data_IF_873572055146
#
_entry.id   IF_873572055146
#
_cell.length_a   1.000
_cell.length_b   1.000
_cell.length_c   1.000
_cell.angle_alpha   90.00
_cell.angle_beta   90.00
_cell.angle_gamma   90.00
#
_symmetry.space_group_name_H-M   'P 1'
#
loop_
_entity.id
_entity.type
_entity.pdbx_description
1 polymer ?
#
# COMPACT_ATOMS: atom_id res chain seq x y z
N UNK A 1 -25.60 3.24 -18.65
CA UNK A 1 -24.32 2.96 -18.90
C UNK A 1 -24.12 3.73 -17.22
N UNK A 2 -23.21 3.08 -17.11
CA UNK A 2 -23.33 4.04 -15.54
C UNK A 2 -22.02 4.73 -15.68
N UNK A 3 -21.79 6.19 -15.58
CA UNK A 3 -20.39 7.43 -15.55
C UNK A 3 -19.14 6.67 -14.87
N UNK A 4 -18.05 6.70 -16.02
CA UNK A 4 -16.79 6.13 -15.40
C UNK A 4 -16.18 6.75 -14.24
N UNK A 5 -16.65 8.31 -14.16
CA UNK A 5 -16.14 9.07 -12.60
C UNK A 5 -17.08 8.49 -11.53
N UNK A 6 -18.51 7.87 -11.57
CA UNK A 6 -19.71 7.55 -10.54
C UNK A 6 -18.62 6.40 -10.22
N UNK A 7 -18.30 5.06 -11.14
CA UNK A 7 -17.77 4.37 -10.85
C UNK A 7 -16.24 4.39 -9.89
N UNK A 8 -15.29 5.27 -10.13
CA UNK A 8 -14.07 5.63 -9.41
C UNK A 8 -14.68 6.45 -8.25
N UNK A 9 -15.48 6.92 -8.12
CA UNK A 9 -15.79 7.42 -6.70
C UNK A 9 -16.74 6.38 -5.73
N UNK A 10 -17.55 5.28 -6.46
CA UNK A 10 -17.83 4.49 -5.38
C UNK A 10 -17.07 3.18 -4.88
N UNK A 11 -15.80 2.96 -5.88
CA UNK A 11 -14.94 2.05 -4.80
C UNK A 11 -13.78 3.06 -4.37
N UNK A 12 -14.02 4.15 -4.41
CA UNK A 12 -13.26 4.88 -3.35
C UNK A 12 -13.96 5.09 -2.18
N UNK A 13 -15.23 5.57 -1.97
CA UNK A 13 -16.31 5.54 -1.22
C UNK A 13 -15.99 4.35 0.18
N UNK A 14 -16.20 3.13 -0.76
CA UNK A 14 -16.58 1.80 -0.49
C UNK A 14 -15.13 1.56 0.54
N UNK A 15 -13.56 1.57 -0.28
CA UNK A 15 -12.52 1.30 0.43
C UNK A 15 -11.96 2.19 1.83
N UNK A 16 -12.78 3.74 1.76
CA UNK A 16 -12.79 4.43 2.90
C UNK A 16 -13.72 4.03 3.75
N UNK A 17 -15.16 3.60 3.69
CA UNK A 17 -15.71 2.65 4.36
C UNK A 17 -15.03 1.16 5.54
N UNK A 18 -14.62 0.56 4.34
CA UNK A 18 -13.69 -0.63 5.00
C UNK A 18 -12.68 -0.25 5.63
N UNK A 19 -11.71 1.52 5.41
CA UNK A 19 -10.98 1.61 6.17
C UNK A 19 -11.45 2.23 7.21
N UNK A 20 -12.13 2.74 7.54
CA UNK A 20 -12.83 3.73 8.25
C UNK A 20 -13.79 2.60 9.33
N UNK A 21 -14.37 1.66 8.89
CA UNK A 21 -15.04 0.46 9.97
C UNK A 21 -13.98 -0.18 10.18
N UNK A 22 -12.56 -0.33 10.02
CA UNK A 22 -11.86 -1.04 10.64
C UNK A 22 -10.85 0.01 11.74
N UNK A 23 -10.50 1.03 11.33
CA UNK A 23 -10.47 2.03 12.43
C UNK A 23 -11.65 2.25 13.61
N UNK A 24 -12.73 2.29 13.02
CA UNK A 24 -13.37 2.43 13.94
C UNK A 24 -13.52 0.68 15.06
N UNK A 25 -12.99 -0.59 14.03
CA UNK A 25 -13.08 -1.39 15.20
C UNK A 25 -11.98 -1.58 16.61
N UNK A 26 -10.54 -0.82 15.47
CA UNK A 26 -9.86 -0.97 16.21
C UNK A 26 -9.61 0.39 17.44
N UNK A 27 -10.47 1.59 17.45
CA UNK A 27 -10.89 2.17 18.18
C UNK A 27 -11.83 1.96 19.61
N UNK A 28 -12.64 1.07 19.18
CA UNK A 28 -13.67 0.28 20.18
C UNK A 28 -13.08 -0.55 21.20
N UNK A 29 -11.97 -1.30 20.20
CA UNK A 29 -11.19 -2.25 21.21
C UNK A 29 -10.00 -2.02 21.46
N UNK A 30 -9.37 -0.96 21.48
CA UNK A 30 -7.97 -0.18 22.28
C UNK A 30 -8.00 1.15 22.20
N UNK A 31 -9.35 1.58 22.85
CA UNK A 31 -9.10 3.20 22.38
C UNK A 31 -8.89 3.67 21.61
N UNK A 32 -9.35 5.29 21.66
CA UNK A 32 -9.74 6.15 20.39
C UNK A 32 -7.94 6.62 19.96
N UNK A 33 -7.16 6.62 20.81
CA UNK A 33 -5.43 6.71 20.97
C UNK A 33 -4.99 5.87 20.27
N UNK A 34 -4.99 4.74 20.44
CA UNK A 34 -3.94 3.38 20.30
C UNK A 34 -5.17 3.03 18.95
N UNK A 35 -6.47 2.78 19.05
CA UNK A 35 -6.90 2.45 17.93
C UNK A 35 -6.71 3.74 16.45
N UNK A 36 -6.33 4.67 16.65
CA UNK A 36 -6.07 5.78 15.72
C UNK A 36 -4.61 5.12 14.91
N UNK A 37 -3.85 5.18 16.05
CA UNK A 37 -2.67 5.75 15.76
C UNK A 37 -2.10 3.94 15.51
N UNK A 38 -2.52 2.73 15.63
CA UNK A 38 -3.18 1.25 14.77
C UNK A 38 -3.08 1.33 13.82
N UNK A 39 -4.39 2.31 13.52
CA UNK A 39 -4.93 2.73 12.08
C UNK A 39 -4.51 3.05 10.95
N UNK A 40 -3.36 3.87 11.65
CA UNK A 40 -2.47 4.29 10.84
C UNK A 40 -1.23 4.08 10.59
N UNK A 41 -0.35 3.18 11.37
CA UNK A 41 0.37 2.40 11.38
C UNK A 41 0.17 1.37 10.35
N UNK A 42 -1.23 0.47 10.34
CA UNK A 42 -1.79 -0.35 9.64
C UNK A 42 -1.71 0.11 8.01
N UNK A 43 -2.56 1.56 7.74
CA UNK A 43 -2.41 2.24 6.37
C UNK A 43 -1.07 2.60 5.81
N UNK A 44 0.10 2.57 6.79
CA UNK A 44 1.42 2.65 6.34
C UNK A 44 1.85 1.72 6.06
N UNK A 45 1.44 0.33 6.45
CA UNK A 45 2.32 -0.81 6.22
C UNK A 45 1.90 -1.11 4.98
N UNK A 46 0.37 -0.85 4.72
CA UNK A 46 0.19 -1.19 2.71
C UNK A 46 0.52 -0.17 1.79
N UNK A 47 0.94 0.98 2.24
CA UNK A 47 1.59 1.76 1.54
C UNK A 47 3.07 1.51 1.17
N UNK A 48 3.84 1.12 1.82
CA UNK A 48 5.38 0.55 2.30
C UNK A 48 5.46 -0.47 2.26
N UNK A 49 4.79 -1.58 2.00
CA UNK A 49 5.16 -2.91 2.18
C UNK A 49 4.43 -3.78 0.81
N UNK A 50 3.34 -2.94 -0.01
CA UNK A 50 2.92 -4.07 -0.64
C UNK A 50 2.83 -3.25 -2.17
N UNK A 51 3.35 -3.78 -3.35
CA UNK A 51 3.71 -3.24 -4.16
C UNK A 51 1.58 -2.60 -4.78
N UNK A 52 0.92 -1.82 -4.61
CA UNK A 52 -0.07 -1.85 -4.98
C UNK A 52 -0.05 -0.67 -4.61
N UNK A 53 0.11 0.40 -5.98
CA UNK A 53 -0.22 1.58 -6.20
C UNK A 53 -1.64 2.46 -5.64
N UNK A 54 -2.43 1.75 -5.34
CA UNK A 54 -3.49 2.19 -4.95
C UNK A 54 -4.08 1.71 -2.86
N UNK A 55 -2.45 1.69 -2.27
CA UNK A 55 -2.56 1.66 -1.24
C UNK A 55 -2.34 2.94 -0.83
N UNK A 56 -1.50 3.50 -1.28
CA UNK A 56 -1.40 4.98 -1.18
C UNK A 56 -3.03 5.98 -1.80
N UNK A 57 -3.78 4.93 -2.37
CA UNK A 57 -5.16 5.79 -2.91
C UNK A 57 -6.26 6.95 -2.31
N UNK A 58 -6.05 6.57 -0.95
CA UNK A 58 -6.68 6.89 0.23
C UNK A 58 -6.36 8.99 0.31
N UNK A 59 -4.87 8.99 0.00
CA UNK A 59 -4.40 10.22 0.30
C UNK A 59 -4.12 10.50 -1.11
N UNK A 60 -3.58 9.92 -1.97
CA UNK A 60 -3.15 10.18 -3.03
C UNK A 60 -4.57 10.58 -3.93
N UNK A 61 -5.81 10.06 -4.01
CA UNK A 61 -6.86 10.68 -4.76
C UNK A 61 -7.17 12.34 -4.42
N UNK A 62 -6.99 12.13 -3.02
CA UNK A 62 -7.45 14.02 -3.25
C UNK A 62 -6.24 14.70 -3.20
N UNK A 63 -5.49 14.20 -3.17
CA UNK A 63 -3.85 15.27 -3.56
C UNK A 63 -4.42 15.51 -5.05
N UNK A 64 -4.29 14.51 -5.75
CA UNK A 64 -4.68 14.74 -6.87
C UNK A 64 -5.51 15.39 -7.76
N UNK A 65 -6.55 15.62 -6.45
CA UNK A 65 -7.82 16.30 -7.33
C UNK A 65 -7.54 17.73 -6.65
N UNK A 66 -6.89 18.06 -5.59
CA UNK A 66 -6.63 19.75 -5.27
C UNK A 66 -5.69 20.13 -6.13
N UNK A 67 -4.65 19.53 -6.53
CA UNK A 67 -3.44 20.35 -6.85
C UNK A 67 -3.32 19.46 -8.48
N UNK A 68 -3.84 18.53 -9.03
CA UNK A 68 -3.96 18.03 -10.61
C UNK A 68 -2.43 17.55 -10.69
N UNK A 69 -1.61 17.44 -9.68
CA UNK A 69 -0.59 16.38 -9.93
C UNK A 69 -0.35 14.67 -10.67
N UNK A 70 0.80 14.90 -11.06
CA UNK A 70 0.89 13.83 -11.78
C UNK A 70 0.82 12.37 -10.69
N UNK A 71 0.45 11.39 -11.13
CA UNK A 71 0.44 9.95 -10.13
C UNK A 71 1.23 9.81 -9.51
N UNK A 72 2.67 10.06 -10.25
CA UNK A 72 4.10 9.74 -9.45
C UNK A 72 4.09 10.64 -8.19
N UNK A 73 4.04 12.04 -8.51
CA UNK A 73 4.54 12.81 -7.72
C UNK A 73 3.32 12.97 -6.79
N UNK A 74 2.20 12.47 -6.27
CA UNK A 74 1.24 11.80 -5.10
C UNK A 74 1.68 10.99 -4.69
N UNK A 75 2.01 9.91 -5.39
CA UNK A 75 2.72 8.60 -4.13
C UNK A 75 4.06 9.22 -3.47
N UNK A 76 5.00 10.01 -4.27
CA UNK A 76 6.06 10.05 -3.52
C UNK A 76 5.56 10.89 -2.16
N UNK A 77 4.75 11.83 -1.76
CA UNK A 77 4.29 12.52 -1.04
C UNK A 77 3.67 11.45 -0.44
N UNK A 78 2.95 11.20 -0.50
CA UNK A 78 2.16 9.84 0.24
C UNK A 78 3.13 8.31 0.72
N UNK A 79 4.17 8.21 0.09
CA UNK A 79 5.32 7.23 0.68
C UNK A 79 6.22 8.35 1.69
N UNK A 80 6.55 9.63 1.59
CA UNK A 80 6.97 10.57 2.38
C UNK A 80 6.17 10.45 3.43
N UNK A 81 5.13 10.38 3.57
CA UNK A 81 4.59 10.50 5.11
C UNK A 81 4.14 9.52 5.68
N UNK A 82 4.25 8.29 5.38
CA UNK A 82 4.23 6.84 5.76
C UNK A 82 5.49 6.44 6.55
N UNK A 83 6.32 7.05 5.77
CA UNK A 83 7.70 6.79 6.03
C UNK A 83 7.96 7.61 7.80
N UNK A 84 8.04 9.14 7.56
CA UNK A 84 7.99 9.99 8.17
C UNK A 84 7.05 9.47 9.70
N UNK A 85 5.66 8.54 9.51
CA UNK A 85 4.63 8.40 10.42
C UNK A 85 5.43 7.19 11.14
N UNK A 86 6.30 6.61 10.57
CA UNK A 86 6.66 5.34 11.40
C UNK A 86 7.96 5.76 11.88
N UNK A 87 8.42 6.59 11.45
CA UNK A 87 9.64 7.14 12.20
C UNK A 87 9.48 7.67 13.35
N UNK A 88 8.47 8.64 13.45
CA UNK A 88 7.66 9.56 14.41
C UNK A 88 7.20 8.53 16.05
N UNK A 89 6.47 7.59 14.90
CA UNK A 89 5.93 6.28 16.09
C UNK A 89 6.77 5.51 16.54
N UNK A 90 7.75 4.70 16.02
CA UNK A 90 8.97 4.23 16.38
C UNK A 90 9.55 5.12 17.70
N UNK A 91 10.08 6.09 17.20
CA UNK A 91 10.61 6.64 18.40
C UNK A 91 10.20 7.12 19.45
N UNK A 92 8.75 7.45 19.50
CA UNK A 92 8.26 7.94 20.67
C UNK A 92 6.90 6.69 20.89
N UNK A 93 6.72 6.15 20.57
CA UNK A 93 5.32 5.02 20.51
C UNK A 93 5.48 3.83 20.17
N UNK A 94 6.44 3.42 20.28
CA UNK A 94 7.09 2.13 19.82
C UNK A 94 5.78 0.68 20.24
N UNK A 95 5.41 0.99 21.83
CA UNK A 95 4.16 0.53 22.39
C UNK A 95 2.89 -0.06 21.45
N UNK A 96 2.42 0.87 20.45
CA UNK A 96 1.52 0.86 19.36
C UNK A 96 1.75 -0.57 18.28
N UNK A 97 2.77 -0.89 18.26
CA UNK A 97 3.31 -1.55 17.00
C UNK A 97 2.44 -3.12 17.77
N UNK A 98 2.41 -3.10 18.64
CA UNK A 98 1.97 -4.29 19.57
C UNK A 98 0.57 -4.84 19.68
N UNK A 99 -0.11 -4.02 18.38
CA UNK A 99 -1.56 -4.32 18.88
C UNK A 99 -2.11 -5.16 17.72
N UNK A 100 -2.26 -5.32 17.30
CA UNK A 100 -1.98 -6.38 16.14
C UNK A 100 -1.03 -6.97 15.30
N UNK A 101 -1.30 -8.02 14.50
CA UNK A 101 -0.49 -8.85 14.04
C UNK A 101 0.43 -7.87 12.80
N UNK A 102 -0.70 -7.01 12.15
CA UNK A 102 -0.07 -6.49 11.39
C UNK A 102 1.08 -5.05 11.84
N UNK A 103 0.30 -4.56 12.78
CA UNK A 103 1.51 -3.57 13.71
C UNK A 103 2.70 -4.26 14.09
N UNK A 104 2.54 -5.62 14.85
CA UNK A 104 4.35 -6.06 14.96
C UNK A 104 4.73 -6.42 13.89
N UNK A 105 4.12 -6.96 12.41
CA UNK A 105 5.14 -7.38 11.56
C UNK A 105 5.64 -6.10 11.06
N UNK A 106 4.63 -4.73 11.20
CA UNK A 106 5.62 -3.51 10.54
C UNK A 106 6.43 -2.96 11.07
N UNK A 107 6.33 -3.15 12.59
CA UNK A 107 7.75 -3.26 13.65
C UNK A 107 9.14 -4.22 13.27
N UNK A 108 8.98 -5.37 12.89
CA UNK A 108 9.94 -6.20 12.76
C UNK A 108 10.63 -5.51 11.37
N UNK A 109 9.52 -5.83 10.18
CA UNK A 109 9.89 -5.04 8.86
C UNK A 109 10.79 -3.53 8.93
N UNK A 110 10.40 -2.74 10.04
CA UNK A 110 11.46 -1.59 9.91
C UNK A 110 12.88 -1.79 10.91
N UNK A 111 12.65 -2.56 12.11
CA UNK A 111 13.97 -2.60 12.70
C UNK A 111 14.85 -3.85 12.70
N UNK A 112 14.29 -4.59 11.75
CA UNK A 112 15.74 -5.86 11.38
C UNK A 112 15.53 -5.37 9.46
N UNK A 113 16.40 -5.32 9.62
CA UNK A 113 16.94 -4.83 7.79
C UNK A 113 16.98 -5.22 7.08
N UNK A 114 17.52 -6.67 7.41
CA UNK A 114 18.10 -7.56 6.22
C UNK A 114 16.76 -8.99 7.06
N UNK A 115 16.56 -9.71 6.22
CA UNK A 115 15.65 -9.41 4.96
C UNK A 115 14.42 -8.69 4.72
N UNK A 116 13.92 -7.95 5.24
CA UNK A 116 12.95 -7.45 5.27
C UNK A 116 12.52 -6.41 4.80
N UNK A 117 13.92 -5.26 4.72
CA UNK A 117 13.36 -4.15 3.99
C UNK A 117 13.60 -4.37 2.45
N UNK A 118 14.02 -5.75 1.88
CA UNK A 118 13.53 -6.12 0.45
C UNK A 118 12.51 -6.47 0.24
N UNK A 119 11.73 -6.59 1.00
CA UNK A 119 9.71 -6.18 0.38
C UNK A 119 9.43 -5.01 0.57
N UNK A 120 10.27 -3.94 1.30
CA UNK A 120 10.23 -2.42 0.91
C UNK A 120 10.73 -2.03 -0.27
N UNK A 121 12.12 -2.14 -0.37
CA UNK A 121 12.45 -1.96 -2.10
C UNK A 121 11.40 -2.49 -2.57
N UNK A 122 11.08 -3.69 -2.66
CA UNK A 122 10.54 -4.61 -4.07
C UNK A 122 9.29 -3.57 -4.05
N UNK A 123 8.21 -3.20 -2.60
CA UNK A 123 7.51 -2.80 -2.96
C UNK A 123 7.41 -1.68 -3.51
N UNK A 124 8.45 -0.52 -3.62
CA UNK A 124 8.47 0.78 -3.89
C UNK A 124 9.04 0.21 -5.37
N UNK A 125 9.38 -0.49 -5.78
CA UNK A 125 9.41 -0.69 -7.38
C UNK A 125 8.70 -0.95 -8.00
N UNK A 126 7.73 -2.02 -6.95
CA UNK A 126 6.54 -2.45 -7.89
C UNK A 126 5.87 -1.11 -8.16
N UNK A 127 5.33 -0.51 -7.05
CA UNK A 127 4.73 0.67 -6.88
C UNK A 127 4.82 1.50 -8.00
N UNK A 128 6.11 2.09 -8.12
CA UNK A 128 6.64 3.44 -9.00
C UNK A 128 6.64 2.63 -10.51
N UNK A 129 6.92 1.56 -10.30
CA UNK A 129 6.54 1.25 -12.05
C UNK A 129 5.30 0.51 -12.18
N UNK A 130 4.22 0.39 -11.58
CA UNK A 130 3.00 0.31 -12.02
C UNK A 130 1.96 1.93 -12.34
N UNK A 131 2.64 2.70 -11.56
CA UNK A 131 2.18 4.60 -11.78
C UNK A 131 3.06 4.42 -13.36
N UNK A 132 3.96 4.32 -13.55
CA UNK A 132 4.87 4.92 -14.56
C UNK A 132 4.23 4.34 -15.61
N UNK A 133 4.02 2.67 -16.00
CA UNK A 133 3.05 2.23 -16.76
C UNK A 133 1.57 2.52 -16.79
N UNK A 134 1.27 2.55 -15.92
CA UNK A 134 0.23 3.28 -16.00
C UNK A 134 0.06 4.66 -16.68
N UNK A 135 0.58 5.13 -16.29
CA UNK A 135 0.90 6.98 -16.93
C UNK A 135 0.80 6.66 -18.42
N UNK A 136 1.93 6.28 -18.82
CA UNK A 136 2.48 6.24 -20.00
C UNK A 136 0.72 5.32 -21.17
N UNK A 137 0.77 4.14 -20.79
CA UNK A 137 -0.47 3.52 -20.88
C UNK A 137 -1.47 4.37 -21.65
N UNK A 138 -2.27 5.39 -20.66
CA UNK A 138 -3.25 6.43 -20.80
C UNK A 138 -3.01 7.23 -21.60
N UNK A 139 -1.49 7.78 -21.41
CA UNK A 139 -0.96 9.02 -22.31
C UNK A 139 -1.00 8.50 -23.79
N UNK A 140 -0.73 7.11 -24.04
CA UNK A 140 -0.48 6.91 -25.80
C UNK A 140 -2.30 6.41 -25.97
N UNK A 141 -2.74 5.54 -25.31
CA UNK A 141 -3.90 5.89 -25.84
C UNK A 141 -5.19 6.91 -26.03
N UNK A 142 -4.58 7.92 -25.51
CA UNK A 142 -5.02 9.22 -25.99
C UNK A 142 -4.22 9.66 -27.52
N UNK A 143 -3.51 9.28 -27.84
CA UNK A 143 -2.30 9.62 -28.80
C UNK A 143 -2.33 8.30 -29.91
N UNK A 144 -3.63 8.25 -30.79
CA UNK A 144 -3.62 7.29 -31.93
C UNK A 144 -2.74 6.47 -32.67
N UNK A 145 -1.99 5.41 -32.22
CA UNK A 145 -1.38 4.44 -32.86
C UNK A 145 -1.49 2.88 -32.27
N UNK A 146 -2.35 1.99 -32.79
CA UNK A 146 -2.93 0.75 -31.79
C UNK A 146 -2.02 -0.12 -32.22
N UNK A 147 -1.21 -0.90 -33.10
CA UNK A 147 -0.76 -2.09 -33.96
C UNK A 147 1.17 -2.20 -32.76
N UNK A 148 1.17 -1.40 -32.05
CA UNK A 148 2.96 -1.78 -31.20
C UNK A 148 1.97 -2.42 -29.59
N UNK A 149 1.25 -2.32 -29.42
CA UNK A 149 1.16 -2.32 -28.13
C UNK A 149 0.57 -3.96 -27.62
N UNK A 150 -0.04 -5.04 -28.08
CA UNK A 150 -0.60 -6.17 -27.52
C UNK A 150 0.63 -6.67 -27.30
N UNK A 151 1.89 -7.01 -27.71
CA UNK A 151 3.15 -7.82 -27.69
C UNK A 151 3.62 -7.27 -26.50
N UNK A 152 3.77 -6.51 -25.55
CA UNK A 152 4.72 -5.82 -24.12
C UNK A 152 4.02 -5.59 -23.30
N UNK A 153 2.51 -5.50 -23.39
CA UNK A 153 1.13 -5.37 -22.41
C UNK A 153 1.34 -6.58 -21.76
N UNK A 154 1.36 -7.97 -22.49
CA UNK A 154 1.37 -8.79 -21.82
C UNK A 154 2.72 -9.20 -21.18
N UNK A 155 3.55 -9.18 -21.53
CA UNK A 155 5.17 -9.43 -20.76
C UNK A 155 5.05 -8.42 -19.87
N UNK A 156 4.23 -7.54 -19.74
CA UNK A 156 4.59 -6.50 -18.18
C UNK A 156 3.83 -7.07 -17.04
N UNK A 157 2.63 -7.30 -17.85
CA UNK A 157 1.52 -7.74 -16.95
C UNK A 157 1.46 -9.56 -16.24
N UNK A 158 2.83 -9.93 -16.85
CA UNK A 158 3.40 -11.64 -16.63
C UNK A 158 4.41 -10.99 -15.57
N UNK A 159 5.32 -10.10 -16.03
CA UNK A 159 6.30 -9.32 -14.52
C UNK A 159 5.45 -9.07 -13.30
N UNK A 160 4.67 -7.92 -13.33
CA UNK A 160 3.90 -7.71 -12.47
C UNK A 160 3.20 -8.92 -11.69
N UNK A 161 2.59 -9.74 -12.02
CA UNK A 161 2.22 -11.25 -11.71
C UNK A 161 3.45 -11.94 -11.03
N UNK A 162 4.50 -12.17 -11.77
CA UNK A 162 5.44 -12.88 -11.08
C UNK A 162 5.91 -12.41 -9.83
N UNK A 163 6.37 -10.82 -10.14
CA UNK A 163 6.69 -10.37 -8.89
C UNK A 163 5.85 -9.91 -7.65
N UNK A 164 4.65 -9.97 -7.62
CA UNK A 164 3.79 -10.50 -6.85
C UNK A 164 3.95 -12.04 -5.86
N UNK A 165 3.95 -13.09 -6.52
CA UNK A 165 4.10 -13.97 -6.25
C UNK A 165 5.17 -14.22 -5.42
N UNK A 166 6.45 -13.45 -5.80
CA UNK A 166 7.82 -13.45 -5.28
C UNK A 166 7.65 -12.49 -3.85
N UNK A 167 7.07 -11.25 -3.82
CA UNK A 167 6.78 -10.82 -2.68
C UNK A 167 5.92 -11.25 -1.92
N UNK A 168 4.62 -12.52 -2.20
CA UNK A 168 3.97 -13.18 -1.44
C UNK A 168 5.39 -14.35 -0.83
N UNK A 169 5.97 -15.31 -1.50
CA UNK A 169 6.81 -15.82 -0.60
C UNK A 169 7.85 -15.24 0.47
N UNK A 170 8.14 -13.89 -0.26
CA UNK A 170 8.94 -13.06 0.97
C UNK A 170 8.14 -12.90 2.21
N UNK A 171 6.82 -12.75 2.15
CA UNK A 171 5.90 -12.92 3.27
C UNK A 171 5.41 -13.97 4.03
N UNK A 172 5.65 -15.08 3.30
CA UNK A 172 5.51 -16.31 3.77
C UNK A 172 6.94 -16.30 4.83
N UNK A 173 7.76 -16.07 3.62
CA UNK A 173 9.12 -16.34 4.52
C UNK A 173 9.31 -15.83 6.11
N UNK A 174 8.87 -14.34 6.18
CA UNK A 174 8.75 -13.23 7.06
C UNK A 174 8.12 -14.09 8.13
N UNK A 175 6.84 -14.36 8.05
CA UNK A 175 5.75 -14.99 8.71
C UNK A 175 6.60 -16.02 9.76
N UNK A 176 7.23 -17.07 8.68
CA UNK A 176 7.63 -18.25 9.14
C UNK A 176 8.96 -17.87 10.03
N UNK A 177 9.78 -16.99 9.80
CA UNK A 177 11.09 -16.68 10.54
C UNK A 177 10.45 -15.78 11.73
N UNK A 178 9.31 -15.22 12.01
CA UNK A 178 9.02 -14.33 13.09
C UNK A 178 8.59 -15.83 13.99
N UNK A 179 8.36 -16.98 13.85
CA UNK A 179 7.31 -17.81 14.36
C UNK A 179 5.88 -17.40 15.09
N UNK A 180 5.35 -16.79 14.68
CA UNK A 180 4.28 -16.17 14.57
C UNK A 180 3.19 -17.50 14.37
N UNK A 181 3.23 -18.65 14.94
CA UNK A 181 2.12 -19.69 15.27
C UNK A 181 0.81 -19.09 14.88
N UNK A 182 0.14 -19.17 13.85
CA UNK A 182 -1.50 -18.53 13.53
C UNK A 182 -1.94 -19.54 14.61
N UNK A 183 -2.23 -19.73 15.87
CA UNK A 183 -2.05 -20.70 16.43
C UNK A 183 -3.29 -19.70 17.73
N UNK A 184 -2.86 -18.55 18.04
CA UNK A 184 -2.76 -18.37 18.93
C UNK A 184 -4.30 -16.75 18.96
N UNK A 185 -5.23 -17.71 17.49
CA UNK A 185 -6.64 -16.93 16.88
C UNK A 185 -7.99 -17.72 16.98
N UNK A 186 -7.77 -18.89 17.80
CA UNK A 186 -8.74 -19.50 17.88
C UNK A 186 -9.36 -19.82 19.25
#
# INVERSE_FOLDING_TARGET
MKNPRQQVLTKFVALCLILFGYAGYLTYEYDFLTGGIAALITWSFFVLCTPVADAGFLLDFPIRVLFGVRMVFSEIVVWAIAITLNAVVLWKFREYYQTTVLTRLMESILTTPFPYWLIVILSAIGTFLSIRFGDELMDVLHHRDRDFFHSHHFKHEIVLFLFFIFVFFSYYELISSLGISIEDSM
#
